data_IF_705804750201
#
_entry.id   IF_705804750201
#
_cell.length_a   1.000
_cell.length_b   1.000
_cell.length_c   1.000
_cell.angle_alpha   90.00
_cell.angle_beta   90.00
_cell.angle_gamma   90.00
#
_symmetry.space_group_name_H-M   'P 1'
#
loop_
_entity.id
_entity.type
_entity.pdbx_description
1 polymer ?
#
# COMPACT_ATOMS: atom_id res chain seq x y z
N UNK A 1 -5.94 -5.97 0.63
CA UNK A 1 -5.51 -4.64 1.01
C UNK A 1 -5.91 -4.33 1.98
N UNK A 2 -7.12 -4.30 2.64
CA UNK A 2 -7.32 -4.11 4.31
C UNK A 2 -6.74 -4.80 5.62
N UNK A 3 -6.08 -6.23 4.93
CA UNK A 3 -5.29 -7.68 5.66
C UNK A 3 -4.02 -6.59 5.67
N UNK A 4 -3.47 -6.14 4.77
CA UNK A 4 -2.04 -5.73 4.65
C UNK A 4 -1.83 -4.08 5.52
N UNK A 5 -3.34 -3.56 5.38
CA UNK A 5 -3.27 -1.82 6.02
C UNK A 5 -3.31 -2.15 7.48
N UNK A 6 -4.07 -3.65 7.86
CA UNK A 6 -4.05 -3.46 9.71
C UNK A 6 -2.85 -3.18 10.47
N UNK A 7 -1.37 -3.81 10.11
CA UNK A 7 -0.46 -3.55 10.81
C UNK A 7 0.25 -2.33 9.83
N UNK A 8 -0.71 -1.58 9.30
CA UNK A 8 0.58 0.01 8.61
C UNK A 8 0.17 0.41 9.82
N UNK A 9 0.81 1.79 9.62
CA UNK A 9 1.00 3.18 10.38
C UNK A 9 -0.01 4.37 10.27
N UNK A 10 -0.41 4.70 11.00
CA UNK A 10 -1.87 5.57 10.92
C UNK A 10 -1.46 6.27 9.66
N UNK A 11 -0.27 7.58 9.59
CA UNK A 11 -0.20 8.39 8.49
C UNK A 11 0.07 7.26 6.88
N UNK A 12 0.81 6.11 7.01
CA UNK A 12 0.48 5.58 5.59
C UNK A 12 -0.34 4.58 5.35
N UNK A 13 -1.50 4.85 6.61
CA UNK A 13 -2.96 4.08 5.85
C UNK A 13 -3.92 4.99 5.49
N UNK A 14 -3.88 6.69 6.39
CA UNK A 14 -4.24 7.93 5.55
C UNK A 14 -3.85 8.02 4.06
N UNK A 15 -2.91 7.92 3.82
CA UNK A 15 -2.08 7.88 2.70
C UNK A 15 -3.12 7.62 1.30
N UNK A 16 -3.30 5.88 1.85
CA UNK A 16 -3.86 4.96 0.91
C UNK A 16 -5.31 5.44 0.76
N UNK A 17 -6.20 5.74 1.82
CA UNK A 17 -7.56 6.10 2.36
C UNK A 17 -7.71 8.21 1.09
N UNK A 18 -6.79 8.62 1.41
CA UNK A 18 -7.31 9.51 0.74
C UNK A 18 -7.10 10.03 -0.55
N UNK A 19 -6.34 8.96 -1.21
CA UNK A 19 -6.33 8.29 -2.90
C UNK A 19 -8.08 7.62 -3.27
N UNK A 20 -8.51 7.32 -2.40
CA UNK A 20 -9.65 6.49 -2.86
C UNK A 20 -10.78 7.25 -2.66
N UNK A 21 -11.96 7.10 -3.22
CA UNK A 21 -13.42 7.27 -3.26
C UNK A 21 -13.73 7.12 -1.70
N UNK A 22 -14.86 8.09 -1.18
CA UNK A 22 -15.57 8.23 -0.07
C UNK A 22 -16.22 6.94 0.13
N UNK A 23 -16.73 6.02 -0.46
CA UNK A 23 -17.41 4.75 -0.69
C UNK A 23 -16.74 3.96 -0.32
N UNK A 24 -15.11 3.69 -1.11
CA UNK A 24 -14.42 3.11 -1.42
C UNK A 24 -13.84 2.57 -0.22
N UNK A 25 -13.36 4.19 0.43
CA UNK A 25 -12.67 4.16 1.76
C UNK A 25 -13.90 3.67 2.94
N UNK A 26 -14.63 3.65 2.76
CA UNK A 26 -15.91 3.76 3.81
C UNK A 26 -15.99 1.97 3.65
N UNK A 27 -16.04 1.23 2.88
CA UNK A 27 -16.21 -0.43 2.96
C UNK A 27 -14.86 -0.54 3.12
N UNK A 28 -13.73 -0.09 2.38
CA UNK A 28 -12.23 -1.27 3.08
C UNK A 28 -12.10 -0.85 4.56
N UNK A 29 -12.58 0.45 5.52
CA UNK A 29 -13.00 0.68 7.08
C UNK A 29 -13.60 -0.86 7.50
N UNK A 30 -14.73 -0.58 6.96
CA UNK A 30 -15.93 -1.68 7.48
C UNK A 30 -15.04 -3.33 7.36
N UNK A 31 -14.76 -3.63 6.41
CA UNK A 31 -13.35 -4.75 6.03
C UNK A 31 -12.43 -4.76 6.79
N UNK A 32 -11.93 -3.79 7.69
CA UNK A 32 -10.84 -4.24 8.56
C UNK A 32 -11.42 -4.27 9.71
N UNK A 33 -12.04 -3.34 9.80
CA UNK A 33 -12.97 -3.74 11.32
C UNK A 33 -13.99 -5.00 11.95
N UNK A 34 -14.19 -6.07 10.48
CA UNK A 34 -14.66 -7.27 10.66
C UNK A 34 -14.00 -8.07 10.50
N UNK A 35 -12.61 -8.22 10.00
CA UNK A 35 -11.33 -9.11 10.22
C UNK A 35 -11.28 -9.62 11.80
N UNK A 36 -11.10 -8.82 12.72
CA UNK A 36 -10.90 -9.50 13.85
C UNK A 36 -9.89 -10.00 14.28
N UNK A 37 -8.94 -10.41 15.27
CA UNK A 37 -7.60 -10.67 15.43
C UNK A 37 -6.96 -11.38 14.36
N UNK A 38 -5.99 -10.81 13.77
CA UNK A 38 -5.04 -11.07 12.45
C UNK A 38 -3.64 -11.89 12.69
N UNK A 39 -2.96 -12.52 12.49
CA UNK A 39 -1.92 -13.11 12.45
C UNK A 39 -0.82 -11.93 11.68
N UNK A 40 0.16 -11.72 12.46
CA UNK A 40 1.15 -11.06 12.30
C UNK A 40 1.86 -11.56 10.45
N UNK A 41 2.21 -12.61 10.24
CA UNK A 41 2.93 -13.67 9.63
C UNK A 41 1.53 -13.14 8.03
N UNK A 42 0.32 -13.09 8.17
CA UNK A 42 -0.32 -13.22 7.24
C UNK A 42 -1.13 -11.48 6.31
N UNK A 43 -0.35 -10.38 7.78
CA UNK A 43 -0.03 -9.26 7.19
C UNK A 43 1.04 -8.93 6.24
N UNK A 44 2.26 -9.37 6.74
CA UNK A 44 3.12 -9.98 5.80
C UNK A 44 3.01 -9.92 5.01
N UNK A 45 3.07 -11.09 4.34
CA UNK A 45 2.58 -11.67 2.94
C UNK A 45 1.44 -10.51 2.50
N UNK A 46 0.86 -10.37 3.35
CA UNK A 46 -0.34 -8.89 2.56
C UNK A 46 0.31 -7.83 1.50
N UNK A 47 1.08 -7.32 2.92
CA UNK A 47 2.20 -6.48 1.90
C UNK A 47 3.07 -6.46 1.08
N UNK A 48 3.80 -8.28 1.14
CA UNK A 48 4.47 -8.63 0.31
C UNK A 48 3.57 -8.36 -1.45
N UNK A 49 2.62 -8.61 -1.17
CA UNK A 49 1.70 -8.96 -2.72
C UNK A 49 1.90 -7.70 -2.97
N UNK A 50 1.49 -6.27 -2.40
CA UNK A 50 1.14 -4.81 -2.64
C UNK A 50 2.48 -4.40 -3.06
N UNK A 51 3.97 -4.81 -2.48
CA UNK A 51 4.93 -4.78 -2.91
C UNK A 51 5.26 -5.25 -4.52
N UNK A 52 4.96 -6.43 -4.34
CA UNK A 52 4.89 -6.91 -6.16
C UNK A 52 3.90 -6.12 -7.16
N UNK A 53 3.00 -5.59 -6.66
CA UNK A 53 2.15 -5.46 -7.64
C UNK A 53 2.86 -4.07 -8.18
N UNK A 54 3.14 -3.61 -6.84
CA UNK A 54 4.31 -2.10 -7.11
C UNK A 54 5.61 -2.31 -8.50
N UNK A 55 5.71 -3.29 -7.71
CA UNK A 55 7.01 -3.79 -9.02
C UNK A 55 6.76 -3.46 -9.97
N UNK A 56 5.67 -4.70 -10.18
CA UNK A 56 4.86 -4.66 -11.84
C UNK A 56 4.57 -3.41 -12.53
N UNK A 57 3.98 -2.40 -11.47
CA UNK A 57 3.50 -1.50 -12.32
C UNK A 57 4.93 -0.69 -12.91
N UNK A 58 5.90 -0.47 -11.74
CA UNK A 58 6.91 -0.42 -12.40
C UNK A 58 7.53 -0.55 -13.72
N UNK A 59 8.15 -2.05 -13.64
CA UNK A 59 8.15 -2.74 -14.75
C UNK A 59 7.47 -2.28 -16.17
N UNK A 60 6.31 -2.05 -15.83
CA UNK A 60 5.52 -1.61 -16.73
C UNK A 60 5.61 -0.05 -17.93
N UNK A 61 6.35 0.75 -16.66
CA UNK A 61 6.15 2.14 -16.35
C UNK A 61 5.33 2.68 -16.55
N UNK A 62 4.16 2.68 -15.51
CA UNK A 62 2.59 2.85 -15.36
C UNK A 62 3.25 3.74 -14.07
N UNK A 63 4.46 3.48 -12.87
CA UNK A 63 5.03 3.98 -11.99
C UNK A 63 6.44 4.42 -11.84
N UNK A 64 6.81 5.76 -11.58
CA UNK A 64 8.45 5.29 -10.53
C UNK A 64 8.43 5.35 -9.63
N UNK A 65 9.28 3.84 -8.69
CA UNK A 65 9.62 3.87 -7.64
C UNK A 65 10.90 4.86 -7.30
N UNK A 66 10.33 5.88 -6.72
CA UNK A 66 11.82 6.52 -6.28
C UNK A 66 12.18 6.03 -5.40
N UNK A 67 13.90 6.14 -5.51
CA UNK A 67 14.70 5.54 -4.75
C UNK A 67 15.70 4.02 -5.17
N UNK A 68 15.02 3.56 -6.67
CA UNK A 68 15.56 2.77 -7.41
C UNK A 68 16.48 3.55 -8.46
N UNK A 69 16.90 4.59 -8.13
CA UNK A 69 17.90 5.36 -8.99
C UNK A 69 18.81 6.53 -8.18
N UNK A 70 19.58 5.79 -7.17
CA UNK A 70 20.50 6.38 -6.16
C UNK A 70 21.48 7.39 -7.00
N UNK A 71 21.54 7.65 -8.24
CA UNK A 71 22.87 8.25 -9.11
C UNK A 71 21.94 9.01 -10.02
N UNK A 72 20.81 9.51 -10.47
CA UNK A 72 20.75 10.54 -11.68
C UNK A 72 19.16 11.80 -10.99
N UNK A 73 19.74 11.98 -10.13
CA UNK A 73 19.22 13.50 -9.68
C UNK A 73 20.34 14.33 -10.28
N UNK A 74 20.20 14.47 -11.48
CA UNK A 74 20.46 15.60 -12.49
C UNK A 74 19.63 16.98 -11.56
N UNK A 75 20.25 17.79 -10.50
CA UNK A 75 19.92 18.95 -10.75
C UNK A 75 20.30 20.48 -11.34
N UNK A 76 19.54 21.14 -12.23
CA UNK A 76 19.80 22.25 -12.85
C UNK A 76 19.02 23.58 -11.80
#
# INVERSE_FOLDING_TARGET
MGLALKGASDPLREMFFSNMSERASKIMREDMDSMGPVRLKDVDNAQMAMVQVAKDLAARGDIMLAGQGGDDELIY
#
